data_IF_199213424522
#
_entry.id   IF_199213424522
#
_cell.length_a   1.000
_cell.length_b   1.000
_cell.length_c   1.000
_cell.angle_alpha   90.00
_cell.angle_beta   90.00
_cell.angle_gamma   90.00
#
_symmetry.space_group_name_H-M   'P 1'
#
loop_
_entity.id
_entity.type
_entity.pdbx_description
1 polymer ?
#
# COMPACT_ATOMS: atom_id res chain seq x y z
N UNK A 1 8.70 -9.88 -9.42
CA UNK A 1 7.43 -9.05 -10.89
C UNK A 1 8.35 -8.56 -11.74
N UNK A 2 7.40 -8.37 -12.83
CA UNK A 2 7.87 -7.80 -13.94
C UNK A 2 7.36 -6.53 -14.08
N UNK A 3 8.19 -6.00 -14.49
CA UNK A 3 7.20 -4.13 -15.32
C UNK A 3 6.10 -4.52 -15.39
N UNK A 4 5.54 -5.44 -16.12
CA UNK A 4 4.17 -5.86 -16.75
C UNK A 4 3.74 -5.99 -15.49
N UNK A 5 4.02 -6.71 -14.32
CA UNK A 5 3.10 -7.09 -13.01
C UNK A 5 3.18 -5.83 -12.17
N UNK A 6 4.25 -4.81 -12.18
CA UNK A 6 4.02 -4.07 -11.60
C UNK A 6 3.06 -2.68 -11.98
N UNK A 7 2.85 -2.47 -13.34
CA UNK A 7 1.80 -1.72 -13.99
C UNK A 7 0.19 -2.17 -13.74
N UNK A 8 0.02 -3.33 -13.97
CA UNK A 8 -0.88 -3.59 -13.38
C UNK A 8 -1.69 -3.88 -12.28
N UNK A 9 -1.03 -4.02 -11.25
CA UNK A 9 -1.01 -3.77 -10.00
C UNK A 9 -1.08 -2.50 -9.39
N UNK A 10 -0.18 -1.29 -10.28
CA UNK A 10 -0.54 -0.18 -9.93
C UNK A 10 -2.01 0.70 -10.36
N UNK A 11 -1.98 0.03 -11.94
CA UNK A 11 -2.79 0.19 -12.33
C UNK A 11 -4.49 0.18 -11.49
N UNK A 12 -4.49 -1.27 -10.59
CA UNK A 12 -5.54 -1.51 -10.35
C UNK A 12 -5.77 -0.98 -9.04
N UNK A 13 -4.73 -1.02 -8.33
CA UNK A 13 -4.62 -0.04 -7.13
C UNK A 13 -5.41 1.83 -7.42
N UNK A 14 -4.73 2.36 -8.20
CA UNK A 14 -5.31 3.96 -8.60
C UNK A 14 -6.68 3.76 -8.48
N UNK A 15 -7.30 2.72 -10.13
CA UNK A 15 -8.50 2.12 -10.15
C UNK A 15 -9.61 2.73 -8.96
N UNK A 16 -8.98 1.79 -8.15
CA UNK A 16 -9.77 1.27 -6.79
C UNK A 16 -10.08 2.61 -5.99
N UNK A 17 -8.75 2.89 -5.76
CA UNK A 17 -8.94 4.24 -5.30
C UNK A 17 -9.81 5.30 -5.98
N UNK A 18 -9.54 5.45 -6.70
CA UNK A 18 -10.69 6.75 -7.68
C UNK A 18 -12.06 5.95 -8.02
N UNK A 19 -12.25 4.99 -7.46
CA UNK A 19 -13.76 4.78 -7.39
C UNK A 19 -14.11 4.93 -6.14
N UNK A 20 -13.34 4.54 -5.27
CA UNK A 20 -14.15 4.53 -3.92
C UNK A 20 -14.17 6.28 -3.05
N UNK A 21 -13.15 6.74 -4.14
CA UNK A 21 -13.41 8.51 -3.90
C UNK A 21 -12.34 9.07 -2.69
N UNK A 22 -12.12 10.19 -2.32
CA UNK A 22 -11.08 10.42 -1.43
C UNK A 22 -11.25 10.19 -0.13
N UNK A 23 -12.42 10.65 0.17
CA UNK A 23 -12.60 10.45 2.10
C UNK A 23 -12.51 8.86 2.02
N UNK A 24 -12.71 7.68 1.09
CA UNK A 24 -12.36 6.36 1.64
C UNK A 24 -11.12 5.80 1.04
N UNK A 25 -10.42 6.82 0.51
CA UNK A 25 -9.03 6.21 -0.38
C UNK A 25 -8.00 6.10 1.19
N UNK A 26 -7.90 6.65 2.04
CA UNK A 26 -7.06 6.59 3.69
C UNK A 26 -7.47 5.14 4.21
N UNK A 27 -8.53 4.96 4.22
CA UNK A 27 -8.86 3.75 5.16
C UNK A 27 -9.02 2.44 3.99
N UNK A 28 -9.38 2.47 2.59
CA UNK A 28 -8.82 1.52 2.27
C UNK A 28 -7.32 1.22 2.01
N UNK A 29 -6.37 2.23 1.99
CA UNK A 29 -5.07 2.03 1.88
C UNK A 29 -4.55 1.47 3.59
N UNK A 30 -4.99 1.82 3.90
CA UNK A 30 -4.77 0.88 5.72
C UNK A 30 -5.48 -0.02 6.06
N UNK A 31 -6.17 -0.80 5.39
CA UNK A 31 -6.90 -2.17 5.29
C UNK A 31 -6.32 -3.08 4.14
N UNK A 32 -5.21 -2.36 3.37
CA UNK A 32 -4.62 -3.00 2.13
C UNK A 32 -3.25 -2.97 2.70
N UNK A 33 -2.55 -2.22 3.37
CA UNK A 33 -1.42 -1.85 3.90
C UNK A 33 -1.36 -3.54 5.68
N UNK A 34 -2.68 -3.49 6.62
CA UNK A 34 -2.68 -4.62 7.25
C UNK A 34 -2.79 -5.68 6.28
N UNK A 35 -3.27 -6.04 5.48
CA UNK A 35 -3.75 -7.05 4.57
C UNK A 35 -1.98 -7.68 4.33
N UNK A 36 -1.04 -6.76 3.74
CA UNK A 36 -0.01 -6.85 3.07
C UNK A 36 1.22 -7.13 4.33
N UNK A 37 1.16 -6.82 5.68
CA UNK A 37 1.41 -7.01 6.76
C UNK A 37 1.18 -8.09 7.07
N UNK A 38 0.10 -8.75 6.93
CA UNK A 38 -0.44 -10.52 7.53
C UNK A 38 0.60 -11.07 6.15
N UNK A 39 0.29 -11.15 5.18
CA UNK A 39 0.55 -11.64 3.91
C UNK A 39 2.59 -11.84 3.81
N UNK A 40 3.32 -11.19 4.13
CA UNK A 40 4.40 -10.71 4.47
C UNK A 40 4.78 -11.58 5.83
N UNK A 41 4.33 -11.97 6.77
CA UNK A 41 3.71 -12.70 7.97
C UNK A 41 5.80 -12.37 8.32
N UNK A 42 6.46 -11.20 8.43
CA UNK A 42 7.58 -11.07 8.75
C UNK A 42 7.76 -9.57 9.26
N UNK A 43 7.54 -9.59 10.69
CA UNK A 43 7.51 -8.42 11.67
C UNK A 43 8.58 -7.25 11.18
N UNK A 44 10.12 -7.82 11.45
CA UNK A 44 11.31 -6.97 10.82
C UNK A 44 10.64 -6.38 9.68
N UNK A 45 10.55 -7.24 8.53
CA UNK A 45 10.18 -6.77 6.79
C UNK A 45 9.21 -5.33 7.04
N UNK A 46 7.83 -5.95 7.65
CA UNK A 46 6.77 -4.75 7.89
C UNK A 46 6.92 -3.72 8.78
N UNK A 47 7.78 -3.48 9.69
CA UNK A 47 8.33 -2.44 10.48
C UNK A 47 9.19 -1.86 9.77
N UNK A 48 10.54 -2.47 8.68
CA UNK A 48 11.47 -1.52 8.05
C UNK A 48 10.34 -0.59 6.72
N UNK A 49 9.48 -1.09 6.22
CA UNK A 49 8.23 -0.91 5.06
C UNK A 49 7.86 0.12 5.74
N UNK A 50 7.08 0.45 7.17
CA UNK A 50 6.59 1.37 7.64
C UNK A 50 7.35 2.61 7.33
N UNK A 51 9.27 2.16 8.19
CA UNK A 51 10.27 3.35 8.31
C UNK A 51 9.89 4.07 6.96
N UNK A 52 10.07 2.87 5.89
CA UNK A 52 11.01 3.68 4.44
C UNK A 52 9.28 4.68 4.02
N UNK A 53 8.36 3.85 4.40
CA UNK A 53 7.29 4.66 3.66
C UNK A 53 6.94 6.09 4.42
N UNK A 54 7.56 6.12 5.58
CA UNK A 54 7.17 7.49 6.62
C UNK A 54 8.70 8.31 5.96
N UNK A 55 9.43 8.25 5.76
CA UNK A 55 10.38 8.91 5.23
C UNK A 55 10.60 10.08 4.33
N UNK A 56 10.63 11.24 4.92
CA UNK A 56 10.04 12.51 4.02
C UNK A 56 9.03 13.10 4.26
N UNK A 57 8.24 12.39 5.16
CA UNK A 57 6.65 12.99 5.52
C UNK A 57 7.01 13.65 6.06
N UNK A 58 5.90 15.05 6.25
CA UNK A 58 6.13 16.14 7.72
C UNK A 58 5.53 14.94 8.63
N UNK A 59 5.93 15.88 10.06
CA UNK A 59 5.26 14.99 11.36
C UNK A 59 3.88 15.32 11.50
#
# INVERSE_FOLDING_TARGET
>A
MTDSDLDTIYTRLCKTMTQLGEANASLFLARFAMLAIHTIDDPAVALHLIDDASEGMPE
#
